data_IF_069297219403
#
_entry.id   IF_069297219403
#
_cell.length_a   1.000
_cell.length_b   1.000
_cell.length_c   1.000
_cell.angle_alpha   90.00
_cell.angle_beta   90.00
_cell.angle_gamma   90.00
#
_symmetry.space_group_name_H-M   'P 1'
#
loop_
_entity.id
_entity.type
_entity.pdbx_description
1 polymer ?
#
# COMPACT_ATOMS: atom_id res chain seq x y z
N UNK A 1 53.64 40.69 3.57
CA UNK A 1 53.23 40.28 2.36
C UNK A 1 53.61 38.61 2.07
N UNK A 2 52.92 37.48 2.09
CA UNK A 2 53.30 36.54 1.51
C UNK A 2 51.77 36.07 0.75
N UNK A 3 52.05 35.82 -0.36
CA UNK A 3 50.79 35.52 -0.92
C UNK A 3 50.70 33.83 -1.22
N UNK A 4 50.02 33.32 -0.50
CA UNK A 4 49.79 31.75 -0.57
C UNK A 4 49.30 31.43 -1.70
N UNK A 5 49.85 30.90 -2.52
CA UNK A 5 49.58 30.27 -4.87
C UNK A 5 49.37 28.78 -3.69
N UNK A 6 47.70 28.75 -4.22
CA UNK A 6 47.23 27.68 -4.33
C UNK A 6 47.65 27.05 -5.87
N UNK A 7 47.64 25.75 -5.76
CA UNK A 7 48.01 24.97 -7.35
C UNK A 7 47.09 24.72 -7.76
N UNK A 8 46.48 24.83 -8.75
CA UNK A 8 45.31 24.22 -9.70
C UNK A 8 45.37 22.37 -9.05
N UNK A 9 46.04 21.91 -8.80
CA UNK A 9 46.59 20.26 -8.57
C UNK A 9 45.23 20.16 -7.21
N UNK A 10 45.15 20.97 -6.67
CA UNK A 10 44.58 20.58 -5.16
C UNK A 10 43.29 21.10 -5.14
N UNK A 11 42.55 21.89 -6.27
CA UNK A 11 41.43 21.26 -6.58
C UNK A 11 40.80 20.46 -7.20
N UNK A 12 41.49 19.96 -8.00
CA UNK A 12 40.75 19.09 -8.79
C UNK A 12 40.71 17.55 -7.92
N UNK A 13 41.79 17.45 -6.91
CA UNK A 13 42.03 16.08 -5.81
C UNK A 13 40.83 16.27 -4.91
N UNK A 14 40.39 17.46 -4.40
CA UNK A 14 39.18 17.67 -3.40
C UNK A 14 37.72 17.64 -4.18
N UNK A 15 37.40 18.50 -5.61
CA UNK A 15 36.31 17.90 -6.31
C UNK A 15 36.27 16.20 -6.35
N UNK A 16 37.20 15.16 -6.81
CA UNK A 16 37.18 13.94 -7.14
C UNK A 16 36.93 13.43 -6.07
N UNK A 17 37.65 13.93 -4.87
CA UNK A 17 37.35 13.34 -3.67
C UNK A 17 35.42 13.20 -3.54
N UNK A 18 34.89 14.56 -2.88
CA UNK A 18 33.52 15.34 -2.98
C UNK A 18 32.61 14.61 -3.99
N UNK A 19 33.10 14.26 -5.33
CA UNK A 19 32.33 13.38 -6.00
C UNK A 19 31.94 12.19 -6.09
N UNK A 20 32.87 11.01 -5.69
CA UNK A 20 33.04 10.17 -5.27
C UNK A 20 32.30 9.69 -3.54
N UNK A 21 32.40 10.51 -2.67
CA UNK A 21 31.41 10.64 -1.65
C UNK A 21 30.70 11.16 -2.02
N UNK A 22 30.05 11.73 -2.88
CA UNK A 22 28.34 11.88 -3.34
C UNK A 22 27.60 10.58 -3.98
N UNK A 23 28.62 10.08 -4.76
CA UNK A 23 28.36 9.17 -5.12
C UNK A 23 28.20 8.09 -4.79
N UNK A 24 28.82 7.53 -3.37
CA UNK A 24 28.79 7.20 -2.15
C UNK A 24 27.59 6.81 -1.68
N UNK A 25 27.20 8.77 -1.17
CA UNK A 25 26.26 8.87 -0.36
C UNK A 25 24.97 9.06 -1.02
N UNK A 26 24.89 8.63 -2.87
CA UNK A 26 23.58 8.98 -3.22
C UNK A 26 23.39 7.21 -4.15
N UNK A 27 24.20 6.38 -2.84
CA UNK A 27 23.76 4.75 -3.49
C UNK A 27 22.55 5.14 -3.57
N UNK A 28 22.29 4.59 -5.04
CA UNK A 28 20.78 4.29 -5.52
C UNK A 28 20.64 3.21 -4.59
N UNK A 29 19.92 2.89 -4.21
CA UNK A 29 19.26 1.41 -4.06
C UNK A 29 18.87 1.37 -5.49
N UNK A 30 18.99 0.73 -6.19
CA UNK A 30 18.62 0.05 -7.35
C UNK A 30 17.51 -0.72 -6.68
N UNK A 31 16.23 -0.43 -7.02
CA UNK A 31 15.28 -1.46 -7.45
C UNK A 31 15.58 -2.29 -8.94
N UNK A 32 16.79 -2.23 -9.08
CA UNK A 32 16.36 -3.76 -10.19
C UNK A 32 16.54 -5.12 -9.13
N UNK A 33 15.16 -4.97 -9.36
CA UNK A 33 14.38 -6.60 -9.78
C UNK A 33 13.43 -6.63 -9.54
N UNK A 34 12.46 -6.64 -10.78
CA UNK A 34 11.17 -7.29 -10.71
C UNK A 34 11.00 -8.32 -10.12
N UNK A 35 9.93 -9.11 -9.96
CA UNK A 35 9.95 -10.11 -8.43
C UNK A 35 10.90 -11.60 -9.20
N UNK A 36 11.78 -11.43 -8.47
CA UNK A 36 12.38 -13.57 -7.85
C UNK A 36 13.01 -13.99 -9.33
N UNK A 37 14.24 -13.15 -9.66
CA UNK A 37 15.89 -13.75 -10.38
C UNK A 37 16.06 -15.29 -9.43
N UNK A 38 15.51 -15.34 -8.08
CA UNK A 38 16.38 -16.22 -7.27
C UNK A 38 15.41 -16.85 -6.65
N UNK A 39 13.93 -17.30 -6.62
CA UNK A 39 13.64 -17.64 -5.92
C UNK A 39 13.08 -19.37 -6.61
N UNK A 40 12.64 -20.96 -6.19
CA UNK A 40 12.20 -21.41 -7.23
C UNK A 40 11.22 -21.59 -7.55
N UNK A 41 10.69 -22.15 -8.71
CA UNK A 41 9.26 -22.34 -9.36
C UNK A 41 8.77 -22.91 -8.31
N UNK A 42 9.00 -23.91 -7.94
CA UNK A 42 8.09 -24.97 -7.49
C UNK A 42 7.66 -24.34 -5.70
N UNK A 43 8.09 -23.11 -5.84
CA UNK A 43 7.76 -22.36 -4.56
C UNK A 43 6.14 -21.68 -5.07
N UNK A 44 5.50 -21.73 -6.58
CA UNK A 44 4.56 -21.54 -6.79
C UNK A 44 3.86 -21.81 -7.43
N UNK A 45 4.87 -22.92 -8.06
CA UNK A 45 3.82 -24.30 -9.49
C UNK A 45 4.55 -25.24 -8.69
N UNK A 46 3.16 -26.08 -9.26
CA UNK A 46 3.12 -27.64 -8.82
C UNK A 46 4.10 -28.50 -9.43
N UNK A 47 4.56 -28.34 -10.54
CA UNK A 47 5.49 -29.18 -11.32
C UNK A 47 6.68 -28.97 -10.83
N UNK A 48 7.75 -29.97 -11.11
CA UNK A 48 9.06 -29.93 -10.93
C UNK A 48 9.61 -29.75 -12.26
N UNK A 49 8.92 -29.55 -13.27
CA UNK A 49 9.47 -28.59 -14.61
C UNK A 49 8.72 -28.10 -15.08
N UNK A 50 8.96 -26.44 -14.67
CA UNK A 50 7.89 -25.64 -15.02
C UNK A 50 8.13 -25.36 -16.98
N UNK A 51 6.75 -25.25 -17.89
CA UNK A 51 6.82 -24.98 -18.85
C UNK A 51 5.68 -24.02 -19.21
N UNK A 52 5.36 -23.83 -20.28
CA UNK A 52 4.11 -22.89 -21.23
C UNK A 52 2.87 -23.92 -20.91
N UNK A 53 2.75 -25.09 -20.78
CA UNK A 53 2.07 -25.94 -20.99
C UNK A 53 1.24 -26.00 -18.98
N UNK A 54 2.13 -26.07 -18.34
CA UNK A 54 1.81 -26.31 -16.78
C UNK A 54 1.95 -25.50 -16.23
N UNK A 55 2.51 -23.67 -16.14
CA UNK A 55 2.45 -22.61 -15.69
C UNK A 55 1.45 -22.55 -15.01
N UNK A 56 0.42 -22.55 -15.10
CA UNK A 56 -0.84 -22.18 -14.67
C UNK A 56 -0.64 -23.67 -13.53
N UNK A 57 -0.95 -24.27 -13.36
CA UNK A 57 -0.79 -25.23 -12.21
C UNK A 57 0.12 -24.71 -11.00
N UNK A 58 -0.58 -24.39 -10.05
CA UNK A 58 -0.47 -23.57 -9.03
C UNK A 58 -0.28 -24.76 -7.66
N UNK A 59 0.43 -24.35 -7.01
CA UNK A 59 0.31 -25.05 -5.25
C UNK A 59 -0.77 -24.61 -4.63
N UNK A 60 -1.11 -23.11 -4.63
CA UNK A 60 -2.57 -23.15 -4.31
C UNK A 60 -2.89 -21.36 -5.15
N UNK A 61 -4.28 -20.86 -4.58
CA UNK A 61 -4.30 -20.20 -5.11
C UNK A 61 -3.27 -18.80 -5.12
N UNK A 62 -3.31 -17.67 -6.26
CA UNK A 62 -2.79 -16.70 -6.29
C UNK A 62 -2.43 -16.25 -5.20
N UNK A 63 -3.67 -15.18 -4.81
CA UNK A 63 -3.83 -14.57 -3.46
C UNK A 63 -3.49 -15.41 -2.39
N UNK A 64 -3.27 -16.94 -1.67
CA UNK A 64 -2.72 -17.29 -1.13
C UNK A 64 -1.01 -17.29 -0.54
N UNK A 65 -0.71 -17.62 -2.15
CA UNK A 65 0.79 -17.41 -2.58
C UNK A 65 1.16 -16.39 -2.48
N UNK A 66 0.82 -15.18 -2.92
CA UNK A 66 0.85 -14.04 -3.31
C UNK A 66 1.23 -13.01 -1.81
N UNK A 67 0.11 -13.60 -0.93
CA UNK A 67 -0.29 -12.95 0.55
C UNK A 67 1.25 -13.50 1.28
N UNK A 68 1.95 -14.43 1.29
CA UNK A 68 3.20 -15.10 2.06
C UNK A 68 3.82 -14.04 1.68
N UNK A 69 4.25 -13.11 1.01
CA UNK A 69 4.97 -12.39 0.79
C UNK A 69 4.62 -10.25 0.86
N UNK A 70 3.16 -10.88 0.20
CA UNK A 70 2.55 -9.35 0.34
C UNK A 70 1.29 -9.17 1.05
N UNK A 71 1.31 -9.44 2.44
CA UNK A 71 0.11 -9.75 3.19
C UNK A 71 -0.66 -8.83 3.03
N UNK A 72 -0.01 -7.52 2.99
CA UNK A 72 -0.89 -6.21 3.02
C UNK A 72 -1.98 -5.74 1.82
N UNK A 73 -1.24 -6.55 0.54
CA UNK A 73 -1.54 -6.26 -0.84
C UNK A 73 -2.93 -6.77 -1.06
N UNK A 74 -3.38 -8.41 -0.26
CA UNK A 74 -4.83 -8.78 -0.46
C UNK A 74 -5.50 -8.58 0.82
N UNK A 75 -5.25 -7.98 1.84
CA UNK A 75 -6.05 -6.47 2.55
C UNK A 75 -6.26 -5.34 1.78
N UNK A 76 -5.44 -4.48 1.19
CA UNK A 76 -5.54 -3.47 0.43
C UNK A 76 -5.64 -2.93 -0.97
N UNK A 77 -5.57 -4.18 -2.04
CA UNK A 77 -5.92 -3.99 -3.25
C UNK A 77 -7.57 -3.66 -3.75
N UNK A 78 -7.44 -3.59 -5.28
CA UNK A 78 -8.63 -4.28 -5.47
C UNK A 78 -8.93 -5.73 -5.87
N UNK A 79 -10.29 -5.91 -5.23
CA UNK A 79 -10.61 -7.27 -4.78
C UNK A 79 -9.94 -8.40 -5.91
N UNK A 80 -9.65 -9.68 -6.03
CA UNK A 80 -9.21 -11.17 -6.70
C UNK A 80 -9.57 -12.52 -5.99
N UNK A 81 -9.38 -13.09 -6.90
CA UNK A 81 -10.12 -14.37 -6.44
C UNK A 81 -11.63 -14.59 -6.55
N UNK A 82 -11.75 -14.15 -7.89
CA UNK A 82 -13.38 -13.75 -8.04
C UNK A 82 -13.84 -13.82 -9.53
N UNK A 83 -14.72 -14.51 -9.79
CA UNK A 83 -15.40 -14.78 -11.67
C UNK A 83 -16.17 -13.01 -11.40
N UNK A 84 -14.82 -12.23 -12.79
CA UNK A 84 -15.81 -11.67 -13.25
C UNK A 84 -16.82 -11.52 -13.69
N UNK A 85 -17.89 -10.04 -13.42
CA UNK A 85 -19.16 -10.35 -14.14
C UNK A 85 -19.34 -9.53 -14.87
N UNK A 86 -18.09 -8.93 -15.65
CA UNK A 86 -18.40 -8.50 -16.95
C UNK A 86 -16.53 -8.95 -17.99
N UNK A 87 -16.81 -8.42 -18.70
CA UNK A 87 -15.99 -9.30 -19.63
C UNK A 87 -14.46 -8.27 -19.90
N UNK A 88 -13.69 -8.77 -19.44
CA UNK A 88 -12.24 -8.25 -19.09
C UNK A 88 -11.85 -8.46 -20.57
N UNK A 89 -10.89 -7.32 -20.78
CA UNK A 89 -10.19 -6.90 -22.37
C UNK A 89 -9.05 -7.85 -22.33
N UNK A 90 -8.63 -8.39 -23.14
CA UNK A 90 -7.37 -9.36 -23.70
C UNK A 90 -6.32 -9.44 -22.86
N UNK A 91 -5.86 -8.21 -22.85
CA UNK A 91 -4.33 -7.81 -22.20
C UNK A 91 -4.63 -8.63 -20.45
N UNK A 92 -6.00 -8.53 -20.27
CA UNK A 92 -6.37 -8.80 -18.46
C UNK A 92 -6.80 -10.58 -18.57
N UNK A 93 -5.81 -11.26 -18.51
CA UNK A 93 -5.85 -12.79 -18.53
C UNK A 93 -6.66 -13.45 -17.17
N UNK A 94 -7.84 -13.73 -17.00
CA UNK A 94 -8.45 -15.00 -16.15
C UNK A 94 -7.88 -16.08 -15.81
N UNK A 95 -7.52 -16.68 -14.32
CA UNK A 95 -7.21 -17.90 -14.49
C UNK A 95 -7.93 -19.21 -15.25
N UNK A 96 -7.20 -20.26 -15.01
CA UNK A 96 -8.38 -21.64 -15.40
C UNK A 96 -9.91 -21.59 -14.68
N UNK A 97 -9.90 -21.22 -13.73
CA UNK A 97 -10.97 -21.18 -13.22
C UNK A 97 -12.52 -20.21 -13.91
N UNK A 98 -11.37 -19.10 -14.37
CA UNK A 98 -12.21 -18.15 -14.79
C UNK A 98 -12.30 -16.83 -13.66
N UNK A 99 -11.16 -16.71 -12.90
CA UNK A 99 -11.12 -16.22 -11.92
C UNK A 99 -10.24 -14.94 -12.46
N UNK A 100 -10.81 -13.51 -11.84
CA UNK A 100 -9.45 -12.27 -12.04
C UNK A 100 -8.67 -12.87 -10.90
N UNK A 101 -7.62 -12.45 -11.01
CA UNK A 101 -6.32 -12.89 -9.88
C UNK A 101 -5.41 -12.33 -9.63
N UNK A 102 -4.47 -11.94 -9.16
CA UNK A 102 -3.01 -10.84 -9.24
C UNK A 102 -2.67 -10.76 -10.38
N UNK A 103 -2.35 -11.97 -11.06
CA UNK A 103 -1.38 -11.97 -11.89
C UNK A 103 -2.49 -11.77 -13.71
N UNK A 104 -3.99 -11.67 -13.13
CA UNK A 104 -4.90 -10.95 -14.07
C UNK A 104 -4.21 -9.92 -14.11
N UNK A 105 -3.43 -8.67 -13.16
CA UNK A 105 -2.87 -7.41 -12.77
C UNK A 105 -1.50 -7.37 -13.57
N UNK A 106 -1.06 -8.36 -13.18
CA UNK A 106 0.57 -8.33 -13.06
C UNK A 106 1.05 -9.50 -13.92
N UNK A 107 2.02 -8.99 -14.58
CA UNK A 107 2.67 -10.06 -15.29
C UNK A 107 4.19 -10.47 -14.27
N UNK A 108 3.82 -11.55 -13.82
CA UNK A 108 4.71 -12.09 -12.56
C UNK A 108 6.35 -12.12 -13.09
N UNK A 109 5.84 -12.76 -14.12
CA UNK A 109 7.86 -12.91 -13.97
C UNK A 109 8.06 -12.03 -15.61
N UNK A 110 7.62 -10.60 -15.53
CA UNK A 110 8.12 -9.51 -16.26
C UNK A 110 9.29 -8.65 -15.45
N UNK A 111 9.56 -7.87 -15.79
CA UNK A 111 10.71 -6.82 -15.22
C UNK A 111 10.38 -5.10 -15.39
N UNK A 112 9.62 -5.08 -15.61
CA UNK A 112 8.95 -3.82 -15.43
C UNK A 112 8.41 -3.33 -14.32
N UNK A 113 9.07 -1.85 -14.16
CA UNK A 113 8.18 -1.87 -12.13
C UNK A 113 6.97 -1.92 -12.25
N UNK A 114 6.13 -2.35 -11.01
CA UNK A 114 5.43 -3.44 -10.41
C UNK A 114 4.83 -3.99 -10.87
N UNK A 115 5.19 -4.65 -12.30
CA UNK A 115 4.86 -5.88 -13.02
C UNK A 115 3.82 -5.87 -13.77
N UNK A 116 2.42 -3.77 -14.07
CA UNK A 116 1.42 -4.14 -14.35
C UNK A 116 1.01 -4.30 -15.53
N UNK A 117 0.24 -5.38 -16.16
CA UNK A 117 -0.06 -5.58 -17.42
C UNK A 117 -0.87 -4.33 -18.34
N UNK A 118 -0.64 -4.07 -19.34
CA UNK A 118 -1.49 -3.17 -20.66
C UNK A 118 -0.07 -1.88 -20.01
N UNK A 119 -0.87 -0.66 -20.77
CA UNK A 119 0.57 0.77 -21.10
C UNK A 119 -0.31 1.47 -20.17
N UNK A 120 -1.60 0.95 -19.44
CA UNK A 120 -1.95 2.10 -18.44
C UNK A 120 -1.31 2.32 -17.68
N UNK A 121 -1.66 3.19 -16.82
CA UNK A 121 -1.27 3.85 -15.50
C UNK A 121 -2.14 4.34 -14.39
N UNK A 122 -2.07 4.62 -13.60
CA UNK A 122 -3.33 5.16 -12.77
C UNK A 122 -4.29 5.12 -13.41
N UNK A 123 -5.21 6.62 -13.35
CA UNK A 123 -7.04 6.06 -13.36
C UNK A 123 -6.77 5.80 -14.81
N UNK A 124 -6.40 5.74 -16.23
CA UNK A 124 -6.74 5.01 -17.16
C UNK A 124 -6.45 3.61 -17.11
N UNK A 125 -5.67 3.06 -16.03
CA UNK A 125 -5.97 1.98 -15.80
C UNK A 125 -7.00 1.31 -15.32
N UNK A 126 -7.47 1.90 -14.24
CA UNK A 126 -8.79 1.52 -13.74
C UNK A 126 -10.46 1.38 -14.97
N UNK A 127 -10.02 2.43 -15.32
CA UNK A 127 -11.04 2.72 -16.99
C UNK A 127 -11.08 1.31 -18.23
N UNK A 128 -10.12 0.48 -17.79
CA UNK A 128 -9.71 -0.83 -18.91
C UNK A 128 -10.94 -1.48 -18.23
N UNK A 129 -11.36 -1.72 -17.24
CA UNK A 129 -12.20 -2.56 -16.66
C UNK A 129 -13.03 -1.38 -16.30
N UNK A 130 -13.31 -0.59 -15.98
CA UNK A 130 -14.55 0.08 -15.02
C UNK A 130 -15.12 1.12 -15.62
N UNK A 131 -16.04 1.72 -16.15
CA UNK A 131 -16.48 2.59 -16.74
C UNK A 131 -16.34 4.16 -15.55
N UNK A 132 -16.71 5.54 -16.31
CA UNK A 132 -16.81 6.84 -15.21
C UNK A 132 -17.99 6.73 -14.59
N UNK A 133 -18.91 5.98 -14.55
CA UNK A 133 -20.17 5.80 -13.47
C UNK A 133 -19.91 5.06 -12.33
N UNK A 134 -19.33 3.99 -12.50
CA UNK A 134 -19.22 3.25 -11.31
C UNK A 134 -18.01 4.75 -10.64
N UNK A 135 -17.42 5.12 -10.76
CA UNK A 135 -16.41 5.79 -9.96
C UNK A 135 -17.61 7.04 -9.65
N UNK A 136 -18.26 7.45 -10.39
CA UNK A 136 -19.51 8.76 -9.81
C UNK A 136 -20.23 8.38 -9.15
N UNK A 137 -20.65 7.07 -8.65
CA UNK A 137 -21.05 6.90 -7.35
C UNK A 137 -20.59 7.01 -6.24
N UNK A 138 -19.40 6.89 -6.53
CA UNK A 138 -17.71 7.32 -5.08
C UNK A 138 -18.30 8.71 -4.18
N UNK A 139 -18.28 8.70 -3.03
CA UNK A 139 -18.07 10.12 -2.66
C UNK A 139 -17.05 10.66 -2.54
N UNK A 140 -15.84 10.55 -3.15
CA UNK A 140 -15.23 11.06 -3.94
C UNK A 140 -14.73 11.22 -5.19
N UNK A 141 -15.62 10.53 -6.18
CA UNK A 141 -15.52 10.37 -7.32
C UNK A 141 -14.52 9.62 -7.73
N UNK A 142 -14.02 8.60 -7.22
CA UNK A 142 -12.87 7.85 -6.99
C UNK A 142 -11.62 8.00 -7.64
N UNK A 143 -11.69 9.41 -6.87
CA UNK A 143 -9.84 10.47 -6.78
C UNK A 143 -9.12 9.71 -6.04
N UNK A 144 -9.48 8.83 -4.66
CA UNK A 144 -8.57 7.99 -4.17
C UNK A 144 -8.40 6.91 -4.29
N UNK A 145 -8.74 6.56 -5.29
CA UNK A 145 -8.42 4.56 -5.63
C UNK A 145 -8.07 4.97 -7.13
N UNK A 146 -8.27 6.36 -7.91
CA UNK A 146 -7.47 6.33 -9.32
C UNK A 146 -5.92 6.43 -9.20
N UNK A 147 -5.55 6.59 -8.01
CA UNK A 147 -4.09 6.84 -8.43
C UNK A 147 -3.11 5.81 -7.94
N UNK A 148 -3.63 4.21 -7.03
CA UNK A 148 -3.11 3.02 -6.84
C UNK A 148 -4.05 2.19 -6.89
N UNK A 149 -3.15 1.35 -7.48
CA UNK A 149 -3.97 -0.12 -7.81
C UNK A 149 -4.16 -0.71 -6.28
N UNK A 150 -3.53 -0.99 -5.44
CA UNK A 150 -3.87 -1.22 -4.02
C UNK A 150 -3.10 -0.02 -3.35
N UNK A 151 -3.66 0.06 -1.83
CA UNK A 151 -2.34 0.87 -1.07
C UNK A 151 -0.98 0.71 -0.63
N UNK A 152 0.10 1.10 -0.85
CA UNK A 152 1.56 0.69 -0.65
C UNK A 152 2.16 1.19 0.30
N UNK A 153 2.75 -0.15 0.94
CA UNK A 153 3.47 0.04 2.08
C UNK A 153 5.03 1.17 1.94
N UNK A 154 5.06 1.22 0.84
CA UNK A 154 6.76 1.59 0.20
C UNK A 154 6.73 2.91 0.76
N UNK A 155 6.17 3.90 1.14
CA UNK A 155 5.89 5.28 1.54
C UNK A 155 6.57 5.87 2.88
N UNK A 156 8.13 6.08 2.78
CA UNK A 156 8.72 6.64 3.89
C UNK A 156 7.73 7.24 5.31
N UNK A 157 7.53 6.09 6.25
CA UNK A 157 7.20 7.21 7.63
C UNK A 157 7.95 7.84 7.90
N UNK A 158 9.57 7.98 7.77
CA UNK A 158 10.01 9.08 8.72
C UNK A 158 10.07 9.92 8.45
N UNK A 159 9.12 10.74 7.50
CA UNK A 159 9.22 12.39 7.11
C UNK A 159 8.44 12.86 7.78
N UNK A 160 7.40 12.67 8.56
CA UNK A 160 6.62 12.96 9.64
C UNK A 160 6.38 13.21 10.63
N UNK A 161 6.40 14.30 11.92
CA UNK A 161 6.69 14.92 12.90
C UNK A 161 5.60 13.74 13.94
N UNK A 162 4.96 13.02 13.22
CA UNK A 162 4.16 11.87 13.94
C UNK A 162 4.42 10.56 13.40
N UNK A 163 4.53 9.32 13.63
CA UNK A 163 5.09 8.06 12.68
C UNK A 163 3.61 7.84 12.08
N UNK A 164 3.47 7.76 11.55
CA UNK A 164 2.18 7.75 10.68
C UNK A 164 2.90 6.35 9.80
N UNK A 165 1.51 5.21 9.66
CA UNK A 165 1.75 4.24 8.42
C UNK A 165 1.82 4.88 6.91
N UNK A 166 2.22 4.58 6.39
CA UNK A 166 2.73 4.30 4.59
C UNK A 166 0.95 3.91 4.34
N UNK A 167 0.20 4.00 4.83
CA UNK A 167 -1.38 3.64 3.72
C UNK A 167 -1.85 5.06 4.59
N UNK A 168 -1.80 5.28 5.79
CA UNK A 168 -2.33 6.94 6.22
C UNK A 168 -1.85 7.91 5.48
N UNK A 169 -1.05 7.88 5.36
CA UNK A 169 -0.01 8.43 4.18
C UNK A 169 -0.60 9.15 2.99
N UNK A 170 -1.09 7.67 2.25
CA UNK A 170 -1.35 7.90 1.68
C UNK A 170 -2.92 8.23 1.37
N UNK A 171 -3.46 7.86 1.82
CA UNK A 171 -5.34 8.39 2.73
C UNK A 171 -5.14 10.46 2.99
N UNK A 172 -3.97 10.54 3.67
CA UNK A 172 -3.92 11.85 4.02
C UNK A 172 -3.31 12.67 2.58
N UNK A 173 -2.45 12.11 1.47
CA UNK A 173 -2.35 12.89 0.22
C UNK A 173 -3.25 13.21 -0.72
N UNK A 174 -4.88 12.91 -0.18
CA UNK A 174 -5.87 13.67 -1.01
C UNK A 174 -6.95 13.88 -0.01
N UNK A 175 -6.85 13.39 1.31
CA UNK A 175 -8.07 13.98 2.33
C UNK A 175 -7.43 15.05 2.99
N UNK A 176 -6.13 15.05 3.11
CA UNK A 176 -5.83 16.86 3.50
C UNK A 176 -6.15 18.25 2.85
N UNK A 177 -6.06 17.61 1.63
CA UNK A 177 -5.88 18.86 0.52
C UNK A 177 -7.22 19.39 0.55
N UNK A 178 -8.86 18.53 0.49
CA UNK A 178 -9.58 18.47 0.71
C UNK A 178 -10.54 18.88 2.01
N UNK A 179 -9.91 19.31 3.18
CA UNK A 179 -10.16 19.61 4.44
C UNK A 179 -11.58 18.57 5.49
N UNK A 180 -11.16 17.85 4.74
CA UNK A 180 -12.28 16.39 5.33
C UNK A 180 -11.33 16.14 6.82
N UNK A 181 -10.48 16.57 6.90
CA UNK A 181 -9.32 16.08 7.95
C UNK A 181 -9.04 17.35 8.54
N UNK A 182 -8.58 18.01 9.88
CA UNK A 182 -8.28 18.47 10.31
C UNK A 182 -6.71 18.90 10.31
N UNK A 183 -6.00 19.82 9.53
CA UNK A 183 -4.54 20.09 9.51
C UNK A 183 -3.87 19.93 10.79
N UNK A 184 -4.17 20.55 12.04
CA UNK A 184 -3.45 21.14 13.03
C UNK A 184 -3.21 20.17 13.93
N UNK A 185 -4.42 18.71 13.87
CA UNK A 185 -4.71 17.82 15.01
C UNK A 185 -3.74 17.05 14.24
N UNK A 186 -3.78 16.15 12.82
CA UNK A 186 -2.91 15.24 12.22
C UNK A 186 -1.67 15.40 13.11
N UNK A 187 -1.23 16.69 12.93
CA UNK A 187 0.42 17.03 13.62
C UNK A 187 0.75 16.54 14.69
N UNK A 188 -0.32 16.68 15.52
CA UNK A 188 -0.06 16.02 17.04
C UNK A 188 -0.85 14.43 17.09
N UNK A 189 -1.00 13.78 16.16
CA UNK A 189 -1.35 12.27 16.14
C UNK A 189 -2.92 12.40 16.48
N UNK A 190 -3.41 12.98 16.23
CA UNK A 190 -4.87 13.04 16.36
C UNK A 190 -5.78 13.48 15.20
N UNK A 191 -6.60 12.49 14.50
CA UNK A 191 -7.39 12.79 13.62
C UNK A 191 -8.78 13.47 14.04
N UNK A 192 -9.22 14.52 13.70
CA UNK A 192 -10.74 15.29 14.12
C UNK A 192 -11.55 14.87 12.68
N UNK A 193 -12.65 14.37 12.08
CA UNK A 193 -13.16 14.24 11.46
C UNK A 193 -14.29 15.44 11.12
N UNK A 194 -14.06 16.26 10.09
CA UNK A 194 -15.28 17.39 9.73
C UNK A 194 -16.56 16.88 10.09
N UNK A 195 -17.10 17.54 11.43
CA UNK A 195 -18.38 16.85 11.39
C UNK A 195 -18.94 15.98 12.13
N UNK A 196 -17.97 15.38 12.56
CA UNK A 196 -18.11 14.12 13.72
C UNK A 196 -17.49 14.32 15.18
N UNK A 197 -18.24 14.38 15.97
CA UNK A 197 -17.59 14.31 17.33
C UNK A 197 -16.31 13.34 18.31
N UNK A 198 -15.83 12.44 16.82
CA UNK A 198 -15.12 10.94 17.46
C UNK A 198 -13.84 11.62 16.85
N UNK A 199 -13.16 11.86 17.85
CA UNK A 199 -11.76 12.21 17.63
C UNK A 199 -10.86 10.62 18.29
N UNK A 200 -9.54 10.63 17.56
CA UNK A 200 -8.92 9.48 17.73
C UNK A 200 -7.56 9.60 17.33
N UNK A 201 -6.74 8.80 17.74
CA UNK A 201 -5.25 8.86 17.97
C UNK A 201 -5.04 8.26 16.49
N UNK A 202 -3.98 8.94 15.36
CA UNK A 202 -3.60 8.04 14.63
C UNK A 202 -1.69 7.72 14.62
N UNK A 203 -0.80 6.78 14.23
CA UNK A 203 0.43 6.53 14.41
C UNK A 203 0.51 5.50 15.51
N UNK A 204 -0.37 5.90 16.76
CA UNK A 204 -0.01 4.99 18.35
C UNK A 204 0.41 3.40 17.94
N UNK A 205 1.42 3.00 18.64
CA UNK A 205 1.70 1.81 19.03
C UNK A 205 0.42 1.20 19.43
N UNK A 206 -0.28 0.34 19.26
CA UNK A 206 -1.42 0.02 19.71
C UNK A 206 -1.04 -0.81 21.31
N UNK A 207 0.12 -1.92 20.71
CA UNK A 207 0.39 -3.03 21.82
C UNK A 207 0.86 -1.82 23.08
N UNK A 208 1.30 -1.01 23.20
CA UNK A 208 2.36 0.17 24.25
C UNK A 208 0.99 0.55 24.82
N UNK A 209 -0.13 0.65 24.07
CA UNK A 209 -1.18 1.47 25.14
C UNK A 209 -2.12 0.54 25.79
N UNK A 210 -1.58 -0.83 25.57
CA UNK A 210 -2.40 -1.61 26.15
C UNK A 210 -1.82 -1.39 27.93
N UNK A 211 -0.92 -1.47 28.13
CA UNK A 211 -0.02 -0.94 29.30
C UNK A 211 -0.23 0.08 29.98
N UNK A 212 -1.17 0.97 29.70
CA UNK A 212 -2.28 2.05 30.14
C UNK A 212 -3.47 1.56 30.63
N UNK A 213 -4.11 0.31 30.06
CA UNK A 213 -5.24 -0.40 30.69
C UNK A 213 -6.60 0.70 29.32
N UNK A 214 -7.59 -0.35 29.90
CA UNK A 214 -8.75 0.03 29.12
C UNK A 214 -8.73 -0.06 27.32
N UNK A 215 -7.97 -1.36 26.99
CA UNK A 215 -7.79 -1.93 25.97
C UNK A 215 -7.94 -3.49 26.01
N UNK A 216 -8.40 -3.88 24.71
CA UNK A 216 -8.81 -5.08 24.16
C UNK A 216 -6.66 -5.60 23.87
N UNK A 217 -6.62 -6.73 23.90
CA UNK A 217 -5.11 -7.42 23.78
C UNK A 217 -5.83 -7.80 21.64
N UNK A 218 -4.80 -7.53 21.21
CA UNK A 218 -4.60 -7.83 19.71
C UNK A 218 -5.67 -8.66 18.92
N UNK A 219 -5.23 -9.70 19.66
CA UNK A 219 -5.71 -11.37 19.57
C UNK A 219 -7.33 -11.00 19.49
N UNK A 220 -8.24 -10.28 20.22
CA UNK A 220 -9.18 -10.36 21.14
C UNK A 220 -10.35 -9.42 19.87
N UNK A 221 -9.50 -8.50 19.01
CA UNK A 221 -9.45 -7.66 18.12
C UNK A 221 -10.30 -7.75 16.92
N UNK A 222 -11.69 -7.41 16.32
CA UNK A 222 -12.03 -8.41 14.92
C UNK A 222 -11.06 -8.31 14.15
N UNK A 223 -10.79 -9.12 13.01
CA UNK A 223 -9.52 -8.99 11.85
C UNK A 223 -9.99 -8.13 10.75
N UNK A 224 -11.03 -7.73 10.86
CA UNK A 224 -11.07 -6.35 10.04
C UNK A 224 -10.47 -5.12 10.43
N UNK A 225 -10.05 -4.99 11.75
CA UNK A 225 -9.26 -4.09 12.11
C UNK A 225 -8.07 -4.15 12.09
N UNK A 226 -7.83 -3.56 11.26
CA UNK A 226 -5.88 -4.08 10.75
C UNK A 226 -4.59 -2.77 11.58
N UNK A 227 -4.04 -3.70 12.07
CA UNK A 227 -3.07 -2.46 12.91
C UNK A 227 -1.60 -2.40 12.38
N UNK A 228 -1.43 -1.47 10.97
CA UNK A 228 -0.53 -1.34 10.51
C UNK A 228 0.95 -1.23 11.21
N UNK A 229 1.89 -1.87 11.33
CA UNK A 229 3.46 -2.03 11.95
C UNK A 229 2.70 -1.89 13.59
N UNK A 230 2.08 -2.77 13.57
CA UNK A 230 1.37 -2.74 15.31
C UNK A 230 0.42 -1.29 15.42
N UNK A 231 0.44 -0.51 15.02
CA UNK A 231 -0.28 1.21 14.93
C UNK A 231 -2.19 1.41 14.69
N UNK A 232 -2.41 2.03 15.48
CA UNK A 232 -3.54 2.54 14.67
C UNK A 232 -3.55 3.79 13.58
N UNK A 233 -3.97 3.07 12.28
CA UNK A 233 -4.06 3.79 11.37
C UNK A 233 -5.52 4.24 10.72
N UNK A 234 -5.22 4.80 9.64
CA UNK A 234 -6.84 5.49 8.94
C UNK A 234 -7.43 3.84 8.45
N UNK A 235 -7.21 2.98 8.03
CA UNK A 235 -7.37 1.66 7.55
C UNK A 235 -7.59 0.81 8.65
N UNK A 236 -7.49 1.34 9.89
CA UNK A 236 -7.74 0.63 11.50
C UNK A 236 -9.44 0.64 11.30
N UNK A 237 -9.71 1.17 10.95
CA UNK A 237 -11.28 1.83 11.25
C UNK A 237 -11.99 2.04 9.65
N UNK A 238 -11.17 2.30 8.59
CA UNK A 238 -11.79 2.66 7.18
C UNK A 238 -11.44 1.46 6.39
N UNK A 239 -12.40 1.20 5.07
CA UNK A 239 -12.17 0.42 4.11
C UNK A 239 -11.39 1.57 2.77
N UNK A 240 -10.85 1.07 2.42
CA UNK A 240 -9.53 1.85 1.16
C UNK A 240 -10.43 0.96 0.01
N UNK A 241 -9.89 0.23 -0.72
CA UNK A 241 -10.51 -0.07 -2.07
C UNK A 241 -11.84 -0.81 -1.74
N UNK A 242 -12.93 -0.47 -1.63
CA UNK A 242 -13.99 -0.83 -1.63
C UNK A 242 -15.04 0.00 -2.62
N UNK A 243 -16.35 -0.39 -3.13
CA UNK A 243 -17.53 0.53 -4.02
C UNK A 243 -18.45 1.44 -2.44
N UNK A 244 -17.56 1.17 -0.91
CA UNK A 244 -18.15 1.75 -0.07
C UNK A 244 -16.87 2.63 0.65
N UNK A 245 -15.78 3.17 -0.55
CA UNK A 245 -14.49 3.77 -0.09
C UNK A 245 -15.25 4.54 1.10
N UNK A 246 -14.12 4.55 2.01
CA UNK A 246 -14.25 5.59 3.27
C UNK A 246 -14.84 4.77 4.41
N UNK A 247 -16.06 3.93 3.74
CA UNK A 247 -17.16 3.08 5.15
C UNK A 247 -16.36 2.49 6.25
N UNK A 248 -16.77 2.22 7.62
CA UNK A 248 -16.16 1.81 8.79
C UNK A 248 -15.79 0.28 8.53
N UNK A 249 -14.66 -0.48 9.07
CA UNK A 249 -14.92 -1.79 8.71
C UNK A 249 -15.28 -2.61 9.65
N UNK A 250 -16.04 -1.67 10.54
CA UNK A 250 -17.19 -2.05 11.89
C UNK A 250 -17.90 -1.20 12.04
N UNK A 251 -19.15 -1.93 11.93
CA UNK A 251 -20.41 -0.52 12.16
C UNK A 251 -19.95 0.05 13.78
N UNK A 252 -20.85 1.44 13.71
CA UNK A 252 -20.55 1.85 15.13
C UNK A 252 -21.41 2.46 16.17
N UNK A 253 -22.71 1.27 15.20
CA UNK A 253 -23.78 1.39 16.25
C UNK A 253 -23.51 1.48 17.80
N UNK A 254 -24.26 2.22 18.70
CA UNK A 254 -23.82 1.88 20.28
C UNK A 254 -22.66 1.81 20.62
N UNK A 255 -21.34 3.04 19.48
CA UNK A 255 -20.13 2.87 19.47
C UNK A 255 -19.57 1.55 19.67
N UNK A 256 -19.59 0.43 18.44
CA UNK A 256 -19.43 -0.81 18.49
C UNK A 256 -18.08 -0.86 17.80
N UNK A 257 -17.77 -0.25 17.21
CA UNK A 257 -16.38 0.15 16.86
C UNK A 257 -15.01 0.66 17.72
N UNK A 258 -15.66 1.54 18.57
CA UNK A 258 -14.89 1.64 19.59
C UNK A 258 -14.13 0.56 21.06
N UNK A 259 -15.59 -0.06 21.52
CA UNK A 259 -15.36 -0.39 22.03
C UNK A 259 -14.95 -2.40 21.19
N UNK A 260 -14.46 -2.10 20.19
CA UNK A 260 -13.57 -3.15 19.53
C UNK A 260 -12.57 -3.46 19.82
N UNK A 261 -11.81 -2.13 20.58
CA UNK A 261 -10.57 -2.01 20.83
C UNK A 261 -10.55 -1.71 22.25
N UNK A 262 -11.77 -1.09 22.60
CA UNK A 262 -11.32 -0.51 23.84
C UNK A 262 -12.38 -1.62 25.03
N UNK A 263 -11.59 -1.82 26.43
CA UNK A 263 -12.58 -2.18 27.44
C UNK A 263 -12.91 -1.65 28.34
N UNK A 264 -13.68 -0.28 28.61
CA UNK A 264 -14.44 0.33 29.17
C UNK A 264 -15.24 0.34 29.79
#
# INVERSE_FOLDING_TARGET
MSTFRWSLSSFFSLALVTLAVVALATGEVSLENGHLLETDCRDCHLADQVTEKNATILLAGQEKLCASCHPDAIRLSHPTGFKPSRFLPEAFPVDWKGDLTCGSCHTIHGTEPGLIRGGEKGFPFCLTCHDQEFFDRMPDRGESVAGFGHLDATADSKKTAVPLDPFSLQCLGCHEERGEVDRGAIRTGMVRHTGSDVNHPIGMAYEKSIAFGGYRSPDRIPKEIILPDGRVGCISCHTGYSGKHGALVVANDDSGLCTSCHDL
#
